data_IF_253580891542
#
_entry.id   IF_253580891542
#
_cell.length_a   1.000
_cell.length_b   1.000
_cell.length_c   1.000
_cell.angle_alpha   90.00
_cell.angle_beta   90.00
_cell.angle_gamma   90.00
#
_symmetry.space_group_name_H-M   'P 1'
#
loop_
_entity.id
_entity.type
_entity.pdbx_description
1 polymer ?
#
# COMPACT_ATOMS: atom_id res chain seq x y z
N UNK A 1 5.87 -3.77 -18.00
CA UNK A 1 5.41 -3.45 -16.71
C UNK A 1 5.12 -5.17 -16.03
N UNK A 2 6.35 -5.49 -15.82
CA UNK A 2 6.06 -6.94 -14.84
C UNK A 2 5.01 -7.48 -13.56
N UNK A 3 4.25 -7.74 -13.94
CA UNK A 3 2.79 -7.88 -13.29
C UNK A 3 3.06 -8.90 -12.19
N UNK A 4 3.73 -10.32 -12.59
CA UNK A 4 4.35 -11.23 -12.43
C UNK A 4 4.83 -11.24 -10.90
N UNK A 5 5.26 -10.28 -10.68
CA UNK A 5 5.67 -9.57 -8.83
C UNK A 5 4.61 -9.32 -8.09
N UNK A 6 3.62 -9.00 -8.78
CA UNK A 6 1.99 -8.92 -7.84
C UNK A 6 1.44 -10.06 -8.15
N UNK A 7 1.49 -11.26 -8.36
CA UNK A 7 0.58 -12.29 -8.53
C UNK A 7 0.74 -13.02 -7.36
N UNK A 8 0.49 -13.01 -6.26
CA UNK A 8 -0.04 -13.91 -4.56
C UNK A 8 0.68 -13.47 -4.06
N UNK A 9 1.75 -12.24 -4.29
CA UNK A 9 2.64 -11.86 -3.37
C UNK A 9 2.42 -11.63 -1.64
N UNK A 10 3.57 -12.54 -1.46
CA UNK A 10 3.85 -12.67 0.46
C UNK A 10 4.89 -12.34 0.89
N UNK A 11 5.77 -12.23 -0.14
CA UNK A 11 7.31 -12.50 0.18
C UNK A 11 7.43 -11.33 1.48
N UNK A 12 6.63 -10.30 1.29
CA UNK A 12 6.98 -9.28 2.39
C UNK A 12 6.60 -9.23 3.84
N UNK A 13 5.34 -10.23 3.65
CA UNK A 13 5.23 -10.53 5.23
C UNK A 13 5.48 -11.91 5.29
N UNK A 14 6.52 -13.02 4.68
CA UNK A 14 7.01 -13.67 5.08
C UNK A 14 8.12 -13.40 6.30
N UNK A 15 7.74 -14.44 7.55
CA UNK A 15 9.08 -13.99 8.55
C UNK A 15 8.29 -13.02 9.85
N UNK A 16 7.13 -12.85 9.16
CA UNK A 16 6.33 -11.74 10.40
C UNK A 16 4.80 -12.04 9.94
N UNK A 17 4.96 -13.11 10.75
CA UNK A 17 3.85 -14.23 11.54
C UNK A 17 3.45 -13.90 12.78
N UNK A 18 2.32 -13.18 12.85
CA UNK A 18 1.45 -12.71 14.52
C UNK A 18 1.73 -11.22 14.27
N UNK A 19 2.43 -10.89 13.13
CA UNK A 19 2.00 -9.26 13.68
C UNK A 19 1.06 -8.89 12.31
N UNK A 20 0.93 -7.62 12.51
CA UNK A 20 -0.32 -7.31 11.18
C UNK A 20 0.21 -7.10 9.86
N UNK A 21 -0.79 -7.78 9.52
CA UNK A 21 -0.49 -7.86 7.72
C UNK A 21 -1.51 -7.06 7.01
N UNK A 22 -1.08 -5.97 6.27
CA UNK A 22 -1.44 -5.26 5.00
C UNK A 22 -1.88 -6.21 3.68
N UNK A 23 -2.82 -6.17 3.44
CA UNK A 23 -2.98 -6.75 1.89
C UNK A 23 -3.52 -5.91 0.99
N UNK A 24 -3.23 -5.33 0.08
CA UNK A 24 -3.41 -4.47 -1.12
C UNK A 24 -3.53 -5.56 -2.28
N UNK A 25 -4.95 -5.57 -3.00
CA UNK A 25 -5.89 -6.45 -4.12
C UNK A 25 -6.35 -5.74 -5.07
N UNK A 26 -6.22 -6.01 -6.25
CA UNK A 26 -7.19 -5.63 -7.42
C UNK A 26 -8.43 -5.86 -7.35
N UNK A 27 -9.33 -5.23 -7.23
CA UNK A 27 -11.01 -5.31 -7.59
C UNK A 27 -10.98 -6.75 -8.23
N UNK A 28 -10.23 -6.00 -9.67
CA UNK A 28 -11.04 -6.69 -11.10
C UNK A 28 -10.72 -8.30 -11.08
N UNK A 29 -9.18 -8.50 -9.99
CA UNK A 29 -8.25 -9.68 -10.26
C UNK A 29 -7.73 -10.25 -9.23
N UNK A 30 -8.30 -10.72 -7.91
CA UNK A 30 -8.04 -11.48 -6.97
C UNK A 30 -6.60 -11.94 -6.42
N UNK A 31 -6.11 -12.52 -7.90
CA UNK A 31 -4.84 -12.95 -8.24
C UNK A 31 -3.84 -12.00 -8.11
N UNK A 32 -4.01 -10.45 -8.01
CA UNK A 32 -2.86 -9.72 -7.80
C UNK A 32 -3.39 -9.15 -7.09
N UNK A 33 -2.33 -9.06 -6.08
CA UNK A 33 -2.44 -8.94 -4.57
C UNK A 33 -0.69 -8.92 -4.24
N UNK A 34 -0.32 -8.15 -3.24
CA UNK A 34 0.67 -7.82 -2.22
C UNK A 34 -0.05 -7.86 -0.98
N UNK A 35 0.90 -8.99 -0.01
CA UNK A 35 0.85 -8.87 1.20
C UNK A 35 1.88 -8.54 1.67
N UNK A 36 1.91 -7.38 3.13
CA UNK A 36 3.29 -6.76 3.39
C UNK A 36 2.91 -6.89 5.14
N UNK A 37 4.04 -7.21 5.73
CA UNK A 37 4.32 -6.68 6.76
C UNK A 37 3.85 -5.16 7.14
N UNK A 38 3.06 -4.86 8.45
CA UNK A 38 2.55 -3.25 8.28
C UNK A 38 3.81 -2.18 8.74
N UNK A 39 5.22 -2.78 9.49
CA UNK A 39 5.96 -1.87 10.09
C UNK A 39 6.67 -1.29 8.57
N UNK A 40 6.33 -2.04 7.08
CA UNK A 40 6.79 -1.30 5.86
C UNK A 40 5.92 -0.06 5.96
N UNK A 41 4.88 -0.03 6.01
CA UNK A 41 4.04 1.26 5.82
C UNK A 41 4.46 2.35 7.08
N UNK A 42 4.73 1.67 7.84
CA UNK A 42 5.34 2.92 9.35
C UNK A 42 6.92 3.58 8.56
N UNK A 43 6.91 2.82 8.00
CA UNK A 43 8.73 3.44 7.52
C UNK A 43 8.77 4.37 5.82
N UNK A 44 7.45 3.68 5.61
CA UNK A 44 7.11 4.54 4.31
C UNK A 44 6.48 5.74 4.63
N UNK A 45 5.92 6.32 5.64
CA UNK A 45 4.50 6.93 5.74
C UNK A 45 5.25 7.99 7.22
N UNK A 46 6.42 7.50 8.15
CA UNK A 46 6.57 8.18 9.13
C UNK A 46 6.94 9.71 8.25
N UNK A 47 6.68 10.59 9.80
CA UNK A 47 7.27 12.34 9.10
C UNK A 47 6.49 12.46 7.91
N UNK A 48 4.81 12.84 7.41
CA UNK A 48 4.70 12.89 6.55
C UNK A 48 4.69 14.22 6.47
N UNK A 49 4.96 15.08 5.00
CA UNK A 49 4.50 16.16 4.96
C UNK A 49 3.31 16.51 4.43
N UNK A 50 2.52 17.87 5.16
CA UNK A 50 1.49 18.14 4.66
C UNK A 50 1.76 19.00 4.00
N UNK A 51 1.11 18.63 2.98
CA UNK A 51 0.99 19.78 1.74
C UNK A 51 0.04 21.23 2.71
N UNK A 52 -0.29 21.71 1.30
CA UNK A 52 -1.26 23.14 2.09
C UNK A 52 -2.46 23.11 2.12
N UNK A 53 -2.71 21.54 1.11
CA UNK A 53 -3.94 21.16 1.88
C UNK A 53 -4.41 19.53 2.27
N UNK A 54 -3.24 19.68 3.22
CA UNK A 54 -3.69 18.60 4.33
C UNK A 54 -3.01 17.43 3.39
N UNK A 55 -3.09 15.95 4.13
CA UNK A 55 -2.53 14.84 3.89
C UNK A 55 -3.60 14.44 2.62
N UNK A 56 -3.56 13.65 1.59
CA UNK A 56 -4.34 12.54 0.55
C UNK A 56 -4.07 11.15 0.95
N UNK A 57 -4.76 10.65 -0.11
CA UNK A 57 -4.45 8.97 -0.40
C UNK A 57 -3.72 8.47 0.46
N UNK A 58 -2.61 7.30 0.41
CA UNK A 58 -2.75 6.63 1.99
C UNK A 58 -1.95 7.32 2.91
N UNK A 59 -1.40 8.62 2.62
CA UNK A 59 -1.12 9.02 3.79
C UNK A 59 -1.78 9.55 4.59
N UNK A 60 -3.12 9.51 4.00
CA UNK A 60 -4.65 10.40 5.12
C UNK A 60 -5.06 9.14 5.49
N UNK A 61 -5.25 7.76 4.75
CA UNK A 61 -5.73 6.94 5.38
C UNK A 61 -5.06 6.09 6.50
N UNK A 62 -3.83 6.28 6.56
CA UNK A 62 -2.68 5.65 7.50
C UNK A 62 -2.98 6.84 8.92
N UNK A 63 -2.90 7.60 8.82
CA UNK A 63 -3.11 8.58 10.10
C UNK A 63 -4.16 9.23 10.22
N UNK A 64 -4.86 9.22 9.65
CA UNK A 64 -6.21 10.02 10.10
C UNK A 64 -7.39 8.92 9.99
N UNK A 65 -7.45 8.66 9.05
CA UNK A 65 -9.21 7.63 8.58
C UNK A 65 -8.62 6.09 9.76
N UNK A 66 -8.94 5.85 10.58
CA UNK A 66 -9.07 5.00 11.56
C UNK A 66 -9.53 3.67 10.82
N UNK A 67 -10.32 3.94 10.24
CA UNK A 67 -10.96 2.29 10.04
C UNK A 67 -10.45 1.36 8.58
N UNK A 68 -9.35 2.56 7.18
CA UNK A 68 -8.64 1.55 7.20
C UNK A 68 -7.77 0.29 7.40
N UNK A 69 -6.89 0.72 8.79
CA UNK A 69 -5.78 -0.14 9.20
C UNK A 69 -6.46 -0.40 10.49
N UNK A 70 -7.36 -0.32 11.09
CA UNK A 70 -8.33 -0.35 12.56
C UNK A 70 -7.71 -2.04 12.84
N UNK A 71 -7.53 -2.91 11.85
CA UNK A 71 -6.69 -4.30 12.07
C UNK A 71 -8.36 -5.07 12.16
N UNK A 72 -9.61 -4.61 12.07
CA UNK A 72 -10.89 -5.43 11.89
C UNK A 72 -11.16 -6.03 11.35
N UNK A 73 -10.29 -6.40 10.34
CA UNK A 73 -10.70 -7.66 9.17
C UNK A 73 -11.49 -7.13 7.73
N UNK A 74 -11.92 -5.43 8.06
CA UNK A 74 -12.91 -5.16 7.21
C UNK A 74 -11.95 -4.96 5.74
N UNK A 75 -13.17 -4.83 4.36
CA UNK A 75 -12.20 -4.27 3.56
C UNK A 75 -12.66 -3.11 3.38
N UNK A 76 -11.59 -2.27 2.78
CA UNK A 76 -12.34 -1.29 1.84
C UNK A 76 -11.29 -0.92 0.39
N UNK A 77 -12.37 -0.65 -0.30
CA UNK A 77 -12.33 -0.02 -1.39
C UNK A 77 -11.78 1.54 -1.60
N UNK A 78 -10.68 1.50 -2.50
CA UNK A 78 -9.66 3.25 -2.50
C UNK A 78 -9.36 3.04 -4.06
N UNK A 79 -9.19 4.72 -4.53
CA UNK A 79 -8.79 4.89 -5.48
C UNK A 79 -7.32 4.87 -5.74
N UNK A 80 -7.07 4.17 -7.09
CA UNK A 80 -5.59 3.86 -7.10
C UNK A 80 -4.88 5.05 -7.63
N UNK A 81 -5.64 6.11 -8.54
CA UNK A 81 -4.92 7.36 -8.99
C UNK A 81 -4.48 8.34 -7.27
N UNK A 82 -5.35 8.39 -6.88
CA UNK A 82 -5.38 9.41 -5.24
C UNK A 82 -4.32 8.70 -4.38
N UNK A 83 -4.20 7.28 -4.29
CA UNK A 83 -2.88 7.15 -3.54
C UNK A 83 -1.74 6.88 -4.75
N UNK A 84 -1.74 6.56 -6.33
CA UNK A 84 -0.18 6.96 -6.95
C UNK A 84 0.56 8.38 -6.76
N UNK A 85 -0.75 9.09 -6.64
CA UNK A 85 -0.35 10.70 -6.53
C UNK A 85 0.47 10.92 -5.12
N UNK A 86 -0.22 10.62 -4.19
CA UNK A 86 0.38 10.46 -2.79
C UNK A 86 1.73 9.56 -2.38
N UNK A 87 1.63 8.76 -3.24
CA UNK A 87 2.68 7.82 -2.50
C UNK A 87 4.33 8.11 -3.45
N UNK A 88 3.99 8.33 -4.77
CA UNK A 88 5.17 9.13 -5.67
C UNK A 88 6.05 9.77 -4.64
N UNK A 89 5.33 10.57 -3.70
CA UNK A 89 5.85 11.80 -2.85
C UNK A 89 7.61 11.35 -2.11
N UNK A 90 7.06 9.91 -1.96
CA UNK A 90 8.06 8.86 -0.64
C UNK A 90 9.81 8.18 -1.49
N UNK A 91 9.24 8.47 -3.10
CA UNK A 91 10.47 7.52 -3.51
C UNK A 91 11.49 7.80 -3.94
N UNK A 92 11.72 9.31 -3.02
CA UNK A 92 13.40 10.05 -2.74
C UNK A 92 13.46 9.57 -1.62
N UNK A 93 12.76 8.96 -0.68
CA UNK A 93 13.02 8.96 0.69
C UNK A 93 13.98 7.90 1.13
N UNK A 94 14.96 8.13 2.15
CA UNK A 94 15.37 6.85 2.57
C UNK A 94 14.97 6.68 4.00
N UNK A 95 14.74 4.97 3.96
CA UNK A 95 13.93 3.74 4.53
C UNK A 95 15.03 3.32 5.52
N UNK A 96 14.33 2.99 6.96
CA UNK A 96 15.02 2.23 8.06
C UNK A 96 15.22 0.87 7.36
N UNK A 97 14.20 -0.03 7.33
CA UNK A 97 14.62 -1.12 6.99
C UNK A 97 14.46 -1.35 4.84
N UNK A 98 15.59 -2.73 5.16
CA UNK A 98 16.66 -2.80 3.09
C UNK A 98 15.41 -3.09 2.65
N UNK A 99 14.23 -3.83 2.80
CA UNK A 99 12.96 -3.98 1.71
C UNK A 99 12.27 -3.00 1.37
N UNK A 100 12.12 -1.98 2.15
CA UNK A 100 10.89 -0.80 2.61
C UNK A 100 10.53 -0.47 0.78
N UNK A 101 12.31 -0.02 -0.01
CA UNK A 101 11.82 0.85 -1.13
C UNK A 101 11.29 -0.37 -2.14
N UNK A 102 11.69 -1.60 -2.24
CA UNK A 102 10.84 -2.22 -2.79
C UNK A 102 9.34 -2.56 -2.92
N UNK A 103 8.71 -2.48 -1.62
CA UNK A 103 7.93 -2.69 -1.28
C UNK A 103 6.78 -1.39 -1.73
N UNK A 104 7.74 0.23 -1.77
CA UNK A 104 6.95 0.96 -2.24
C UNK A 104 6.88 0.82 -3.49
N UNK A 105 8.07 0.62 -4.38
CA UNK A 105 7.69 0.35 -5.59
C UNK A 105 6.65 -0.52 -5.99
N UNK A 106 6.60 -1.77 -5.66
CA UNK A 106 5.31 -2.80 -5.54
C UNK A 106 3.90 -2.07 -5.78
N UNK A 107 4.04 -0.92 -4.44
CA UNK A 107 2.37 -0.51 -4.22
C UNK A 107 2.65 0.80 -5.60
N UNK A 108 3.31 1.25 -6.02
CA UNK A 108 3.35 2.04 -7.24
C UNK A 108 3.17 1.48 -8.75
N UNK A 109 3.46 0.26 -8.68
CA UNK A 109 3.46 -0.72 -9.81
C UNK A 109 1.69 -1.35 -9.50
N UNK A 110 1.22 -1.65 -8.69
CA UNK A 110 0.32 -1.82 -8.28
C UNK A 110 -1.05 -1.01 -8.77
N UNK A 111 -0.41 0.06 -8.48
CA UNK A 111 -1.68 1.17 -8.30
C UNK A 111 -1.46 1.65 -9.86
N UNK A 112 -0.28 1.67 -10.81
CA UNK A 112 -0.24 1.76 -11.95
C UNK A 112 -1.35 1.34 -12.75
N UNK A 113 -1.08 -0.31 -12.57
CA UNK A 113 -1.61 -1.28 -12.72
C UNK A 113 -3.24 -1.30 -12.72
N UNK A 114 -3.45 -0.77 -11.58
CA UNK A 114 -4.89 -0.71 -11.37
C UNK A 114 -5.50 0.00 -12.38
N UNK A 115 -4.72 1.31 -12.61
CA UNK A 115 -5.14 2.69 -13.18
C UNK A 115 -5.44 1.79 -14.68
N UNK A 116 -4.45 1.36 -14.83
CA UNK A 116 -4.72 0.92 -16.67
C UNK A 116 -5.53 -0.17 -16.47
N UNK A 117 -5.95 -0.64 -15.76
CA UNK A 117 -7.18 -1.99 -16.18
C UNK A 117 -8.54 -1.22 -15.44
N UNK A 118 -8.62 0.11 -15.33
CA UNK A 118 -9.81 0.77 -14.73
C UNK A 118 -10.17 -0.03 -13.58
N UNK A 119 -9.77 -0.09 -12.23
CA UNK A 119 -9.62 -1.10 -11.37
C UNK A 119 -9.61 -0.45 -9.64
N UNK A 120 -10.55 -0.64 -9.38
CA UNK A 120 -9.92 0.45 -7.65
C UNK A 120 -9.27 -0.57 -7.25
N UNK A 121 -8.41 -0.96 -6.05
CA UNK A 121 -7.79 -1.88 -4.75
C UNK A 121 -8.94 -2.11 -3.75
N UNK A 122 -8.62 -3.06 -3.33
CA UNK A 122 -9.25 -3.71 -1.50
C UNK A 122 -7.87 -3.13 -0.92
N UNK A 123 -8.42 -2.87 0.14
CA UNK A 123 -7.19 -3.07 1.41
C UNK A 123 -7.65 -4.01 2.00
N UNK A 124 -7.33 -5.01 2.67
CA UNK A 124 -7.62 -5.64 4.31
C UNK A 124 -6.44 -5.55 4.85
N UNK A 125 -6.49 -5.19 6.45
CA UNK A 125 -6.08 -5.15 7.21
C UNK A 125 -6.08 -6.50 8.47
N UNK A 126 -5.56 -7.57 8.50
CA UNK A 126 -5.38 -9.03 9.04
C UNK A 126 -4.76 -8.69 11.01
#
# INVERSE_FOLDING_TARGET
>A
MDIGQLRNNTIYYDGFEGEDEVIFELEKDHDINLHIWAGYLDDILRDPNLSGEGWTGLTRDYHQAERAFSGSGEEYLISPDEYLADIEQYQSRQFDASETRQVLELLILLMKFAIDKASQIIIKVD
#
